data_IF_911576915008
#
_entry.id   IF_911576915008
#
_cell.length_a   1.000
_cell.length_b   1.000
_cell.length_c   1.000
_cell.angle_alpha   90.00
_cell.angle_beta   90.00
_cell.angle_gamma   90.00
#
_symmetry.space_group_name_H-M   'P 1'
#
loop_
_entity.id
_entity.type
_entity.pdbx_description
1 polymer ?
#
# COMPACT_ATOMS: atom_id res chain seq x y z
N UNK A 1 2.10 -90.13 -29.52
CA UNK A 1 2.97 -90.11 -30.39
C UNK A 1 3.47 -88.00 -29.91
N UNK A 2 4.38 -87.85 -29.50
CA UNK A 2 4.41 -86.42 -28.57
C UNK A 2 4.16 -84.94 -29.33
N UNK A 3 3.50 -84.27 -28.08
CA UNK A 3 4.07 -82.80 -27.97
C UNK A 3 2.61 -81.69 -28.68
N UNK A 4 2.56 -80.77 -26.91
CA UNK A 4 2.81 -79.93 -27.07
C UNK A 4 2.35 -78.67 -27.20
N UNK A 5 1.78 -77.65 -27.26
CA UNK A 5 0.61 -77.07 -25.75
C UNK A 5 0.55 -75.69 -26.22
N UNK A 6 -0.02 -75.28 -24.82
CA UNK A 6 -0.12 -73.97 -24.27
C UNK A 6 -1.67 -73.41 -24.54
N UNK A 7 -2.41 -74.05 -23.38
CA UNK A 7 -3.37 -72.81 -22.29
C UNK A 7 -2.61 -71.36 -22.65
N UNK A 8 -3.53 -70.54 -22.92
CA UNK A 8 -4.27 -69.69 -21.42
C UNK A 8 -5.32 -68.23 -22.19
N UNK A 9 -6.16 -68.46 -21.29
CA UNK A 9 -7.58 -67.18 -20.62
C UNK A 9 -8.12 -66.82 -21.56
N UNK A 10 -9.34 -66.88 -21.80
CA UNK A 10 -10.83 -66.21 -21.73
C UNK A 10 -10.47 -64.96 -21.66
N UNK A 11 -10.77 -64.10 -22.67
CA UNK A 11 -11.29 -62.54 -22.92
C UNK A 11 -12.99 -62.41 -22.25
N UNK A 12 -12.56 -61.95 -21.09
CA UNK A 12 -14.22 -60.91 -20.36
C UNK A 12 -13.89 -59.78 -20.61
N UNK A 13 -14.96 -59.48 -22.23
CA UNK A 13 -14.79 -57.66 -22.13
C UNK A 13 -15.73 -56.86 -21.01
N UNK A 14 -15.20 -56.13 -20.19
CA UNK A 14 -15.70 -55.10 -20.01
C UNK A 14 -15.72 -53.77 -20.09
N UNK A 15 -16.64 -53.28 -20.82
CA UNK A 15 -17.70 -51.75 -20.98
C UNK A 15 -16.47 -51.12 -20.19
N UNK A 16 -15.60 -50.25 -20.62
CA UNK A 16 -15.14 -48.83 -19.62
C UNK A 16 -16.15 -48.04 -20.58
N UNK A 17 -17.22 -47.03 -19.78
CA UNK A 17 -17.66 -45.94 -19.91
C UNK A 17 -16.51 -44.73 -19.34
N UNK A 18 -16.32 -44.16 -21.07
CA UNK A 18 -15.14 -43.10 -20.72
C UNK A 18 -16.01 -41.42 -20.29
N UNK A 19 -15.97 -41.50 -19.15
CA UNK A 19 -16.60 -39.76 -18.53
C UNK A 19 -14.94 -38.69 -19.21
N UNK A 20 -15.58 -38.40 -20.01
CA UNK A 20 -14.56 -36.96 -20.27
C UNK A 20 -14.34 -35.97 -19.51
N UNK A 21 -14.09 -35.60 -18.28
CA UNK A 21 -14.02 -34.75 -17.31
C UNK A 21 -13.20 -33.00 -17.67
N UNK A 22 -13.43 -32.69 -18.44
CA UNK A 22 -13.11 -31.43 -18.89
C UNK A 22 -12.37 -30.70 -17.47
N UNK A 23 -11.24 -31.01 -17.06
CA UNK A 23 -10.85 -30.17 -16.21
C UNK A 23 -10.53 -28.29 -16.66
N UNK A 24 -11.45 -27.63 -16.91
CA UNK A 24 -10.73 -26.17 -16.59
C UNK A 24 -10.57 -25.72 -15.54
N UNK A 25 -9.29 -25.43 -15.58
CA UNK A 25 -8.51 -24.32 -14.74
C UNK A 25 -9.26 -23.23 -15.30
N UNK A 26 -10.41 -22.80 -14.89
CA UNK A 26 -10.40 -21.08 -14.95
C UNK A 26 -10.26 -20.96 -13.07
N UNK A 27 -8.79 -20.32 -13.24
CA UNK A 27 -8.46 -19.53 -11.95
C UNK A 27 -9.23 -18.14 -12.15
N UNK A 28 -10.24 -18.31 -11.55
CA UNK A 28 -11.52 -17.01 -11.21
C UNK A 28 -10.37 -16.84 -10.36
N UNK A 29 -10.43 -15.17 -10.22
CA UNK A 29 -9.97 -14.22 -9.25
C UNK A 29 -10.91 -14.03 -8.43
N UNK A 30 -11.90 -14.96 -7.97
CA UNK A 30 -12.96 -14.28 -6.92
C UNK A 30 -12.15 -13.14 -6.06
N UNK A 31 -12.80 -11.86 -6.25
CA UNK A 31 -12.69 -11.29 -5.37
C UNK A 31 -13.48 -11.96 -4.32
N UNK A 32 -12.52 -12.27 -2.96
CA UNK A 32 -13.87 -12.38 -2.07
C UNK A 32 -14.18 -11.53 -1.30
N UNK A 33 -15.30 -11.46 -1.32
CA UNK A 33 -15.89 -10.69 -0.25
C UNK A 33 -15.59 -10.89 1.56
N UNK A 34 -14.92 -10.41 1.53
CA UNK A 34 -14.29 -10.73 3.69
C UNK A 34 -14.67 -9.77 4.11
N UNK A 35 -15.48 -9.31 5.20
CA UNK A 35 -15.53 -8.50 6.80
C UNK A 35 -15.19 -7.20 6.41
N UNK A 36 -16.02 -6.51 7.47
CA UNK A 36 -15.78 -4.99 7.48
C UNK A 36 -14.88 -4.52 7.91
N UNK A 37 -13.56 -5.10 7.76
CA UNK A 37 -12.31 -4.69 8.10
C UNK A 37 -11.46 -3.98 6.80
N UNK A 38 -10.69 -2.65 7.17
CA UNK A 38 -9.85 -2.42 6.02
C UNK A 38 -9.09 -3.64 6.06
N UNK A 39 -8.68 -3.74 4.55
CA UNK A 39 -7.69 -5.13 4.41
C UNK A 39 -5.90 -4.51 4.90
N UNK A 40 -5.91 -5.30 6.61
CA UNK A 40 -4.35 -4.80 6.95
C UNK A 40 -3.54 -4.90 5.71
N UNK A 41 -2.34 -3.90 5.62
CA UNK A 41 -1.73 -3.52 4.46
C UNK A 41 -0.99 -5.06 3.87
N UNK A 42 -1.32 -5.91 2.87
CA UNK A 42 -0.70 -6.57 2.32
C UNK A 42 -0.50 -6.55 0.80
N UNK A 43 1.02 -6.29 0.84
CA UNK A 43 1.76 -5.92 -0.31
C UNK A 43 1.49 -6.36 -1.52
N UNK A 44 1.36 -6.26 -2.61
CA UNK A 44 1.39 -7.11 -3.68
C UNK A 44 3.03 -7.64 -3.77
N UNK A 45 3.18 -9.26 -4.36
CA UNK A 45 4.61 -9.18 -4.02
C UNK A 45 4.85 -9.89 -5.78
N UNK A 46 6.07 -9.67 -5.96
CA UNK A 46 6.57 -10.26 -7.65
C UNK A 46 7.05 -11.56 -7.59
N UNK A 47 7.48 -12.07 -8.20
CA UNK A 47 8.00 -13.50 -8.29
C UNK A 47 9.30 -13.48 -8.13
N UNK A 48 9.76 -14.54 -6.98
CA UNK A 48 10.80 -14.34 -6.51
C UNK A 48 11.90 -15.28 -8.15
N UNK A 49 12.92 -14.11 -7.85
CA UNK A 49 13.93 -14.33 -9.34
C UNK A 49 15.19 -15.76 -9.01
N UNK A 50 15.86 -15.86 -10.38
CA UNK A 50 16.43 -17.23 -10.15
C UNK A 50 17.16 -16.96 -8.93
N UNK A 51 17.86 -15.78 -8.46
CA UNK A 51 19.32 -15.61 -7.41
C UNK A 51 18.34 -14.86 -6.24
N UNK A 52 16.99 -15.55 -6.09
CA UNK A 52 16.21 -15.06 -4.74
C UNK A 52 15.91 -14.01 -4.22
N UNK A 53 15.68 -12.66 -4.82
CA UNK A 53 15.05 -11.65 -4.95
C UNK A 53 13.54 -11.59 -5.16
N UNK A 54 12.84 -10.57 -4.60
CA UNK A 54 11.70 -10.60 -5.10
C UNK A 54 11.08 -9.05 -4.52
N UNK A 55 10.44 -8.61 -5.48
CA UNK A 55 9.91 -7.35 -5.21
C UNK A 55 8.50 -7.18 -4.49
N UNK A 56 8.16 -6.21 -3.97
CA UNK A 56 7.15 -6.44 -2.83
C UNK A 56 6.83 -4.81 -3.14
N UNK A 57 5.18 -4.40 -3.68
CA UNK A 57 4.31 -3.27 -4.00
C UNK A 57 3.92 -2.55 -2.29
N UNK A 58 4.02 -1.84 -1.90
CA UNK A 58 3.55 -1.27 -1.31
C UNK A 58 2.60 -0.52 -1.51
N UNK A 59 2.46 0.84 -2.66
CA UNK A 59 1.55 1.80 -3.38
C UNK A 59 0.57 0.89 -4.07
N UNK A 60 -0.55 0.53 -3.36
CA UNK A 60 -1.52 -0.57 -4.03
C UNK A 60 -3.05 0.22 -4.89
N UNK A 61 -2.76 1.66 -4.32
CA UNK A 61 -4.32 2.24 -4.93
C UNK A 61 -3.50 3.45 -5.90
N UNK A 62 -3.35 2.63 -7.09
CA UNK A 62 -2.88 2.86 -8.15
C UNK A 62 -3.34 3.20 -9.33
N UNK A 63 -4.07 4.20 -10.25
CA UNK A 63 -4.59 5.11 -11.29
C UNK A 63 -4.32 5.63 -12.28
N UNK A 64 -5.00 5.72 -13.44
CA UNK A 64 -4.93 6.89 -14.79
C UNK A 64 -3.97 8.28 -14.20
N UNK A 65 -2.65 8.21 -14.40
CA UNK A 65 -2.40 9.76 -13.63
C UNK A 65 -0.89 9.59 -13.40
N UNK A 66 -0.39 10.60 -12.27
CA UNK A 66 0.73 10.36 -11.67
C UNK A 66 0.91 9.49 -10.38
N UNK A 67 1.20 8.69 -9.72
CA UNK A 67 1.45 7.70 -8.81
C UNK A 67 2.76 7.96 -8.59
N UNK A 68 2.59 8.18 -7.09
CA UNK A 68 3.93 7.18 -5.84
C UNK A 68 3.81 5.79 -5.90
N UNK A 69 5.09 5.70 -6.39
CA UNK A 69 5.62 4.19 -6.38
C UNK A 69 6.09 3.84 -5.24
N UNK A 70 5.83 2.92 -4.54
CA UNK A 70 6.43 2.38 -3.31
C UNK A 70 6.85 0.96 -3.38
N UNK A 71 8.00 0.12 -3.44
CA UNK A 71 7.97 -0.81 -2.77
C UNK A 71 9.62 -0.96 -2.08
N UNK A 72 9.45 -2.42 -1.27
CA UNK A 72 10.50 -3.03 -1.10
C UNK A 72 11.65 -4.40 -1.95
N UNK A 73 12.42 -4.30 -2.03
CA UNK A 73 13.53 -5.35 -2.45
C UNK A 73 13.76 -6.26 -1.56
N UNK A 74 13.61 -7.41 -1.20
CA UNK A 74 13.73 -8.74 -0.96
C UNK A 74 15.03 -9.82 -1.05
N UNK A 75 16.10 -10.52 -0.73
CA UNK A 75 16.55 -11.36 -0.82
C UNK A 75 16.94 -12.54 0.35
N UNK A 76 17.69 -13.39 -0.29
CA UNK A 76 17.83 -14.59 1.39
C UNK A 76 17.97 -14.29 2.62
N UNK A 77 19.15 -12.95 2.78
CA UNK A 77 19.84 -12.24 3.40
C UNK A 77 18.70 -10.85 4.41
N UNK A 78 17.84 -11.01 3.06
CA UNK A 78 16.78 -10.09 4.22
C UNK A 78 16.47 -8.76 2.89
N UNK A 79 16.07 -7.46 3.52
CA UNK A 79 15.47 -6.45 3.21
C UNK A 79 17.39 -5.87 2.49
N UNK A 80 17.28 -5.07 1.00
CA UNK A 80 18.04 -4.85 0.10
C UNK A 80 17.91 -3.38 0.30
N UNK A 81 19.10 -2.82 0.48
CA UNK A 81 19.33 -1.27 0.57
C UNK A 81 20.15 -0.49 0.24
N UNK A 82 20.18 -0.61 -1.05
CA UNK A 82 21.48 0.32 -1.94
C UNK A 82 20.56 1.20 -2.59
N UNK A 83 21.59 2.58 -2.37
CA UNK A 83 20.90 3.43 -3.19
C UNK A 83 20.24 3.93 -4.54
N UNK A 84 20.81 3.17 -5.53
CA UNK A 84 20.04 3.20 -6.67
C UNK A 84 19.64 1.50 -7.40
N UNK A 85 18.49 2.01 -8.25
CA UNK A 85 17.84 0.62 -8.42
C UNK A 85 17.38 1.41 -9.78
N UNK A 86 17.36 1.07 -11.47
CA UNK A 86 16.39 1.71 -12.54
C UNK A 86 15.48 1.02 -11.95
N UNK A 87 14.30 1.77 -12.61
CA UNK A 87 12.96 1.16 -12.95
C UNK A 87 12.59 1.17 -14.17
N UNK A 88 12.11 0.04 -14.85
CA UNK A 88 11.27 0.26 -16.10
C UNK A 88 9.98 -0.05 -15.81
N UNK A 89 9.11 0.81 -16.62
CA UNK A 89 7.75 0.19 -16.53
C UNK A 89 7.19 -0.36 -18.16
N UNK A 90 6.12 -1.27 -18.01
CA UNK A 90 5.55 -1.84 -18.88
C UNK A 90 4.49 -1.72 -19.02
N UNK A 91 3.56 -1.57 -20.09
CA UNK A 91 2.26 -1.92 -19.85
C UNK A 91 2.01 -3.23 -20.33
N UNK A 92 1.20 -4.01 -19.86
CA UNK A 92 0.91 -5.66 -20.19
C UNK A 92 -0.51 -5.64 -21.29
N UNK A 93 -0.51 -6.71 -22.15
CA UNK A 93 -1.30 -6.25 -22.98
C UNK A 93 -2.24 -8.07 -22.37
N UNK A 94 -3.06 -7.55 -22.09
CA UNK A 94 -4.10 -8.97 -21.32
C UNK A 94 -3.83 -10.21 -22.57
N UNK A 95 -4.30 -9.73 -23.45
CA UNK A 95 -4.14 -11.27 -24.67
C UNK A 95 -2.99 -11.48 -25.06
N UNK A 96 -2.33 -11.23 -25.27
CA UNK A 96 -0.56 -11.31 -26.62
C UNK A 96 -0.02 -11.45 -25.43
N UNK A 97 0.21 -11.16 -24.01
CA UNK A 97 0.98 -11.14 -22.83
C UNK A 97 2.26 -9.96 -23.71
N UNK A 98 2.44 -9.31 -24.31
CA UNK A 98 3.62 -8.35 -25.43
C UNK A 98 3.31 -7.17 -23.77
N UNK A 99 4.61 -6.84 -23.62
CA UNK A 99 5.24 -5.78 -22.75
C UNK A 99 5.70 -4.93 -23.53
N UNK A 100 5.23 -3.58 -23.69
CA UNK A 100 5.80 -2.55 -24.51
C UNK A 100 5.78 -1.21 -23.42
N UNK A 101 7.34 -0.97 -23.13
CA UNK A 101 7.91 -0.31 -22.15
C UNK A 101 7.31 1.15 -22.45
N UNK A 102 7.27 1.51 -21.65
CA UNK A 102 6.65 3.22 -21.38
C UNK A 102 7.57 4.21 -20.64
N UNK A 103 7.93 3.93 -19.64
CA UNK A 103 8.74 4.87 -19.05
C UNK A 103 10.30 4.04 -17.90
N UNK A 104 10.68 4.96 -18.04
CA UNK A 104 12.36 4.73 -17.61
C UNK A 104 12.48 5.70 -16.07
N UNK A 105 13.06 5.42 -14.71
CA UNK A 105 12.92 6.35 -13.91
C UNK A 105 14.27 5.40 -13.07
N UNK A 106 14.19 6.64 -12.21
CA UNK A 106 15.34 5.72 -11.16
C UNK A 106 14.53 5.96 -9.76
N UNK A 107 14.70 4.93 -8.90
CA UNK A 107 13.81 4.39 -7.56
C UNK A 107 15.13 4.74 -6.21
N UNK A 108 14.56 5.93 -5.58
CA UNK A 108 15.42 6.07 -4.69
C UNK A 108 15.37 5.32 -3.02
N UNK A 109 16.23 5.11 -2.67
CA UNK A 109 16.29 4.29 -1.89
C UNK A 109 15.67 5.45 -0.17
N UNK A 110 15.08 4.93 0.28
CA UNK A 110 14.36 6.11 1.18
C UNK A 110 14.45 5.32 2.97
N UNK A 111 15.54 5.75 3.12
CA UNK A 111 15.59 4.63 4.55
C UNK A 111 14.53 4.75 5.69
N UNK A 112 14.44 4.00 6.38
CA UNK A 112 13.21 3.78 7.45
C UNK A 112 14.25 3.70 8.61
N UNK A 113 13.39 3.81 10.03
CA UNK A 113 14.14 3.10 11.14
C UNK A 113 14.20 1.50 11.08
N UNK A 114 15.85 1.38 12.31
CA UNK A 114 16.08 0.32 12.33
C UNK A 114 16.69 -0.51 11.25
N UNK A 115 17.14 0.04 10.27
CA UNK A 115 17.81 -0.59 8.77
C UNK A 115 17.03 -0.73 7.50
N UNK A 116 15.92 -0.64 7.66
CA UNK A 116 14.94 -0.84 6.77
C UNK A 116 14.69 0.50 5.85
N UNK A 117 13.99 0.03 4.40
CA UNK A 117 13.45 0.96 3.78
C UNK A 117 12.67 0.80 2.52
N UNK A 118 12.33 1.82 1.65
CA UNK A 118 11.69 1.69 0.40
C UNK A 118 12.48 2.67 -0.38
N UNK A 119 12.11 1.95 -1.65
CA UNK A 119 12.76 2.54 -2.74
C UNK A 119 11.43 3.26 -3.40
N UNK A 120 11.46 4.87 -3.65
CA UNK A 120 10.48 5.26 -4.03
C UNK A 120 10.81 6.26 -5.33
N UNK A 121 9.93 6.08 -6.37
CA UNK A 121 9.69 7.08 -7.42
C UNK A 121 8.14 6.78 -7.78
N UNK A 122 8.18 8.46 -8.83
CA UNK A 122 6.64 8.37 -9.70
C UNK A 122 7.21 7.84 -10.85
N UNK A 123 5.86 7.73 -11.21
CA UNK A 123 5.39 7.10 -12.40
C UNK A 123 4.22 7.77 -13.01
N UNK A 124 3.73 8.09 -14.37
CA UNK A 124 2.73 8.42 -15.09
C UNK A 124 2.24 6.73 -15.49
N UNK A 125 0.84 7.00 -15.74
CA UNK A 125 0.07 5.81 -16.21
C UNK A 125 -1.01 6.56 -17.25
N UNK A 126 -1.03 5.99 -18.14
CA UNK A 126 -2.12 7.11 -19.90
C UNK A 126 -3.39 6.01 -19.94
N UNK A 127 -3.28 4.67 -19.23
CA UNK A 127 -4.19 3.55 -19.13
C UNK A 127 -4.23 2.47 -17.69
N UNK A 128 -5.52 2.33 -17.54
CA UNK A 128 -5.88 1.19 -16.83
C UNK A 128 -5.29 -0.30 -17.14
N UNK A 129 -5.27 -1.14 -16.50
CA UNK A 129 -4.61 -2.62 -17.00
C UNK A 129 -3.62 -2.71 -15.76
N UNK A 130 -2.88 -4.15 -16.27
CA UNK A 130 -1.30 -4.62 -15.69
C UNK A 130 -0.61 -3.93 -16.22
N UNK A 131 0.21 -3.77 -15.57
CA UNK A 131 1.71 -3.03 -15.53
C UNK A 131 2.81 -4.08 -14.48
N UNK A 132 3.97 -3.69 -15.15
CA UNK A 132 5.18 -4.35 -14.73
C UNK A 132 6.55 -3.60 -14.11
N UNK A 133 6.73 -3.76 -13.29
CA UNK A 133 8.35 -2.86 -13.27
C UNK A 133 8.82 -3.81 -13.28
N UNK A 134 10.22 -3.66 -14.52
CA UNK A 134 11.24 -4.18 -14.16
C UNK A 134 12.31 -3.02 -13.56
N UNK A 135 12.94 -3.76 -12.62
CA UNK A 135 13.69 -3.08 -10.80
C UNK A 135 14.88 -3.72 -11.31
N UNK A 136 15.78 -3.08 -11.89
CA UNK A 136 17.17 -3.52 -12.33
C UNK A 136 18.30 -2.73 -10.88
N UNK A 137 18.69 -3.87 -9.98
CA UNK A 137 19.17 -3.70 -8.95
C UNK A 137 21.32 -3.53 -10.05
N UNK A 138 21.66 -2.49 -9.89
CA UNK A 138 22.83 -2.01 -10.26
C UNK A 138 24.19 -2.33 -9.00
N UNK A 139 24.43 -3.84 -9.16
CA UNK A 139 25.52 -3.95 -8.09
C UNK A 139 26.73 -4.15 -9.01
N UNK A 140 27.84 -3.81 -8.77
CA UNK A 140 28.61 -3.97 -9.49
C UNK A 140 29.41 -5.40 -8.94
N UNK A 141 29.21 -6.21 -8.10
CA UNK A 141 29.94 -7.67 -7.33
C UNK A 141 29.51 -8.65 -8.18
N UNK A 142 27.70 -8.43 -8.25
CA UNK A 142 27.09 -9.52 -9.15
C UNK A 142 26.40 -8.79 -10.10
N UNK A 143 26.06 -9.69 -11.18
CA UNK A 143 25.75 -9.69 -12.31
C UNK A 143 24.23 -9.07 -12.52
N UNK A 144 24.07 -8.41 -13.46
CA UNK A 144 23.05 -7.21 -13.01
C UNK A 144 21.76 -8.23 -12.94
N UNK A 145 20.87 -7.32 -12.07
CA UNK A 145 19.64 -8.95 -11.93
C UNK A 145 18.46 -7.73 -11.70
N UNK A 146 17.49 -8.52 -13.22
CA UNK A 146 16.15 -7.75 -13.31
C UNK A 146 15.23 -8.45 -12.21
N UNK A 147 14.40 -7.68 -11.70
CA UNK A 147 13.17 -8.25 -10.37
C UNK A 147 12.15 -7.78 -11.38
N UNK A 148 11.16 -8.73 -11.57
CA UNK A 148 9.75 -8.56 -11.80
C UNK A 148 8.20 -8.37 -10.44
N UNK A 149 7.69 -6.71 -10.70
CA UNK A 149 6.89 -6.63 -9.80
C UNK A 149 5.38 -6.66 -10.71
N UNK A 150 4.82 -6.81 -10.68
CA UNK A 150 3.33 -6.48 -11.62
C UNK A 150 2.08 -6.00 -10.57
N UNK A 151 1.75 -5.25 -10.93
CA UNK A 151 0.58 -4.33 -10.59
C UNK A 151 -0.25 -4.26 -11.18
N UNK A 152 -1.75 -3.31 -10.74
CA UNK A 152 -2.70 -3.45 -11.23
C UNK A 152 -2.85 -1.59 -11.44
N UNK A 153 -3.18 -0.76 -12.39
CA UNK A 153 -4.00 0.41 -12.47
C UNK A 153 -5.09 0.26 -13.15
N UNK A 154 -5.38 0.97 -11.78
CA UNK A 154 -7.40 1.65 -12.23
C UNK A 154 -7.88 2.81 -12.91
N UNK A 155 -8.44 3.06 -13.51
CA UNK A 155 -9.36 4.35 -14.25
C UNK A 155 -9.20 5.23 -13.40
N UNK A 156 -9.45 5.23 -11.58
CA UNK A 156 -9.15 6.33 -10.97
C UNK A 156 -9.04 5.77 -9.57
N UNK A 157 -8.68 6.31 -8.66
CA UNK A 157 -8.23 6.31 -7.64
C UNK A 157 -9.61 5.57 -6.62
N UNK A 158 -8.98 4.57 -6.03
CA UNK A 158 -9.97 4.39 -4.66
C UNK A 158 -9.91 5.23 -3.42
N UNK A 159 -9.14 5.41 -2.54
CA UNK A 159 -9.00 6.84 -1.76
C UNK A 159 -9.00 8.20 -2.65
N UNK A 160 -9.32 9.55 -2.01
CA UNK A 160 -8.84 10.56 -2.18
C UNK A 160 -7.43 11.10 -3.12
N UNK A 161 -8.40 11.17 -4.60
CA UNK A 161 -6.81 11.54 -5.54
C UNK A 161 -6.53 12.51 -4.90
N UNK A 162 -5.69 13.22 -5.90
CA UNK A 162 -5.09 14.78 -5.99
C UNK A 162 -5.98 15.42 -7.08
N UNK A 163 -6.03 16.66 -6.76
CA UNK A 163 -7.21 17.42 -7.15
C UNK A 163 -8.56 17.02 -6.41
N UNK A 164 -8.90 16.08 -6.00
CA UNK A 164 -10.38 15.97 -5.33
C UNK A 164 -10.79 16.82 -4.09
N UNK A 165 -11.95 16.82 -3.77
CA UNK A 165 -12.57 16.81 -2.69
C UNK A 165 -13.07 15.93 -1.82
N UNK A 166 -12.56 15.56 -0.97
CA UNK A 166 -12.53 14.08 -0.39
C UNK A 166 -14.41 14.56 0.71
N UNK A 167 -14.64 13.63 0.92
CA UNK A 167 -16.33 13.70 1.89
C UNK A 167 -15.58 14.05 3.20
N UNK A 168 -16.02 15.65 3.81
CA UNK A 168 -15.68 15.90 5.38
C UNK A 168 -15.17 15.25 5.97
N UNK A 169 -14.95 15.53 7.27
CA UNK A 169 -14.25 14.51 8.63
C UNK A 169 -14.43 15.66 9.32
N UNK A 170 -15.23 14.83 10.22
CA UNK A 170 -15.15 15.74 12.09
C UNK A 170 -14.71 14.68 12.59
N UNK A 171 -13.76 14.73 13.32
CA UNK A 171 -12.58 13.33 14.00
C UNK A 171 -13.09 14.22 15.58
N UNK A 172 -12.93 13.88 16.81
CA UNK A 172 -12.95 13.81 17.95
C UNK A 172 -11.19 15.01 18.59
N UNK A 173 -11.58 15.93 19.21
CA UNK A 173 -10.25 16.01 19.60
C UNK A 173 -10.08 16.45 20.96
N UNK A 174 -8.97 16.52 21.38
CA UNK A 174 -8.34 16.39 22.94
C UNK A 174 -9.94 16.91 23.60
N UNK A 175 -10.92 18.25 23.35
CA UNK A 175 -11.78 19.08 24.14
C UNK A 175 -12.97 17.99 23.80
N UNK A 176 -12.75 16.80 23.50
CA UNK A 176 -14.19 15.94 23.29
C UNK A 176 -13.98 14.87 24.43
N UNK A 177 -12.78 14.21 24.96
CA UNK A 177 -12.55 13.27 25.28
C UNK A 177 -12.05 13.51 26.74
N UNK A 178 -12.47 11.91 27.79
CA UNK A 178 -11.78 12.04 28.63
C UNK A 178 -10.10 11.99 29.28
N UNK A 179 -9.39 11.45 27.92
CA UNK A 179 -8.38 10.75 27.85
C UNK A 179 -7.89 10.70 26.25
N UNK A 180 -6.92 11.09 26.48
CA UNK A 180 -6.03 11.20 25.08
C UNK A 180 -5.93 9.78 24.23
N UNK A 181 -6.07 8.62 25.40
CA UNK A 181 -6.32 7.26 24.66
C UNK A 181 -7.77 7.15 23.85
N UNK A 182 -8.49 7.53 23.80
CA UNK A 182 -9.86 7.73 23.01
C UNK A 182 -9.64 7.83 21.75
N UNK A 183 -8.46 8.90 21.46
CA UNK A 183 -7.88 9.27 20.24
C UNK A 183 -7.21 8.74 19.56
N UNK A 184 -6.17 8.24 20.28
CA UNK A 184 -4.93 7.33 20.07
C UNK A 184 -4.58 5.89 20.90
N UNK A 185 -4.38 4.62 19.53
CA UNK A 185 -4.03 3.96 20.36
C UNK A 185 -2.19 3.58 20.57
N UNK A 186 -1.59 4.62 20.54
CA UNK A 186 -0.15 4.99 20.59
C UNK A 186 -0.04 4.65 22.42
N UNK A 187 0.99 4.48 22.37
CA UNK A 187 1.98 4.59 23.75
C UNK A 187 2.62 5.74 23.38
N UNK A 188 3.21 6.16 22.88
CA UNK A 188 3.88 7.84 22.70
C UNK A 188 2.91 8.60 22.35
N UNK A 189 2.34 9.54 22.73
CA UNK A 189 1.85 10.33 22.58
C UNK A 189 1.91 12.19 22.12
N UNK A 190 1.22 12.74 21.41
CA UNK A 190 1.77 14.03 20.81
C UNK A 190 0.58 14.95 20.63
N UNK A 191 0.19 15.22 22.19
CA UNK A 191 -1.45 15.74 22.17
C UNK A 191 -1.53 17.35 21.15
N UNK A 192 -0.48 17.76 20.33
CA UNK A 192 -0.73 18.94 19.33
C UNK A 192 -1.25 18.53 18.31
N UNK A 193 -1.05 16.77 17.90
CA UNK A 193 -2.01 16.22 16.96
C UNK A 193 -3.23 16.24 16.81
N UNK A 194 -3.84 16.50 18.07
CA UNK A 194 -5.20 15.91 18.32
C UNK A 194 -5.94 17.61 19.07
N UNK A 195 -5.51 18.84 18.78
CA UNK A 195 -6.10 20.07 19.11
C UNK A 195 -7.02 20.41 18.00
N UNK A 196 -7.45 19.99 17.19
CA UNK A 196 -7.88 20.63 16.03
C UNK A 196 -8.96 19.38 15.63
N UNK A 197 -10.42 19.60 15.13
CA UNK A 197 -10.67 18.43 14.00
C UNK A 197 -10.05 19.09 12.41
N UNK A 198 -10.86 18.26 11.47
CA UNK A 198 -10.44 18.26 10.11
C UNK A 198 -11.32 19.89 9.96
N UNK A 199 -12.82 19.82 10.00
CA UNK A 199 -14.15 20.34 9.68
C UNK A 199 -13.41 21.66 10.70
N UNK A 200 -13.15 22.03 11.63
CA UNK A 200 -12.63 22.62 12.15
C UNK A 200 -11.22 23.63 11.09
N UNK A 201 -10.62 22.90 11.46
CA UNK A 201 -9.56 23.13 10.30
C UNK A 201 -9.51 23.76 9.44
N UNK A 202 -10.05 23.52 8.37
CA UNK A 202 -10.78 23.80 6.73
C UNK A 202 -11.26 25.18 6.98
N UNK A 203 -11.60 25.73 8.57
CA UNK A 203 -12.44 27.17 8.16
C UNK A 203 -11.47 27.66 8.56
N UNK A 204 -9.90 28.10 8.99
CA UNK A 204 -9.30 28.86 8.68
C UNK A 204 -8.52 28.79 7.80
N UNK A 205 -9.11 28.40 6.67
CA UNK A 205 -7.73 28.53 5.19
C UNK A 205 -6.83 27.83 5.57
N UNK A 206 -6.11 27.21 6.44
CA UNK A 206 -4.52 26.76 6.52
C UNK A 206 -4.53 25.29 5.97
N UNK A 207 -3.85 25.35 5.25
CA UNK A 207 -3.19 23.83 4.36
C UNK A 207 -3.31 22.65 5.35
N UNK A 208 -3.72 21.68 5.58
CA UNK A 208 -3.74 20.70 6.41
C UNK A 208 -3.32 19.38 6.17
N UNK A 209 -2.51 18.86 7.11
CA UNK A 209 -2.14 17.28 6.70
C UNK A 209 -2.37 16.07 8.07
N UNK A 210 -3.07 15.37 7.41
CA UNK A 210 -3.88 14.47 7.97
C UNK A 210 -2.98 13.03 7.77
N UNK A 211 -2.97 12.48 8.82
CA UNK A 211 -2.40 11.56 9.10
C UNK A 211 -3.12 10.33 10.20
N UNK A 212 -3.62 8.82 8.68
CA UNK A 212 -4.36 8.35 9.53
C UNK A 212 -3.88 6.81 9.59
N UNK A 213 -3.75 6.66 11.25
CA UNK A 213 -2.56 5.38 11.35
C UNK A 213 -3.31 4.35 12.80
N UNK A 214 -2.85 3.79 12.97
CA UNK A 214 -2.93 3.29 14.06
C UNK A 214 -1.82 2.45 14.95
N UNK A 215 -1.06 3.68 15.88
CA UNK A 215 -0.13 3.36 16.30
C UNK A 215 0.64 1.94 17.57
N UNK A 216 -0.61 1.44 18.32
CA UNK A 216 -0.34 0.43 18.40
C UNK A 216 -0.72 -0.68 17.59
N UNK A 217 -1.81 -0.63 16.96
CA UNK A 217 -2.97 -1.74 16.54
C UNK A 217 -2.91 -1.94 14.71
N UNK A 218 -2.08 -1.15 14.33
CA UNK A 218 -1.57 -1.42 12.87
C UNK A 218 -0.60 -2.90 12.31
N UNK A 219 -0.66 -3.85 11.70
CA UNK A 219 0.22 -5.22 11.45
C UNK A 219 1.72 -4.61 10.89
N UNK A 220 1.76 -3.16 10.60
CA UNK A 220 2.72 -2.46 9.95
C UNK A 220 3.30 -1.71 11.18
N UNK A 221 4.79 -2.00 11.19
CA UNK A 221 6.09 -1.82 12.66
C UNK A 221 5.95 0.09 12.20
N UNK A 222 5.46 0.57 10.72
CA UNK A 222 5.72 1.50 10.53
C UNK A 222 4.87 2.97 10.76
N UNK A 223 3.50 2.51 11.67
CA UNK A 223 2.59 3.38 11.91
C UNK A 223 3.01 4.05 13.10
N UNK A 224 3.40 3.66 14.00
CA UNK A 224 4.41 4.34 15.32
C UNK A 224 5.21 5.51 14.86
N UNK A 225 6.59 4.91 13.90
CA UNK A 225 7.34 5.70 13.37
C UNK A 225 6.59 7.04 12.62
N UNK A 226 5.76 6.90 11.56
CA UNK A 226 5.29 7.85 11.25
C UNK A 226 4.36 8.68 11.32
N UNK A 227 4.13 8.37 13.40
CA UNK A 227 3.41 9.45 13.60
C UNK A 227 4.63 10.40 14.35
N UNK A 228 5.52 9.67 14.34
CA UNK A 228 6.97 10.35 14.94
C UNK A 228 7.20 11.86 13.77
N UNK A 229 7.08 11.15 12.41
CA UNK A 229 7.67 12.45 11.33
C UNK A 229 6.61 13.06 11.63
N UNK A 230 5.07 12.79 11.79
CA UNK A 230 4.41 13.79 11.96
C UNK A 230 4.55 14.94 12.67
N UNK A 231 4.48 14.36 14.03
CA UNK A 231 5.45 15.22 15.46
C UNK A 231 6.56 16.45 14.72
N UNK A 232 7.51 15.98 14.20
CA UNK A 232 8.61 16.34 13.56
C UNK A 232 8.31 17.78 12.79
N UNK A 233 7.07 17.52 11.86
CA UNK A 233 6.80 18.58 10.75
C UNK A 233 6.74 19.69 11.45
N UNK A 234 4.86 19.21 12.44
CA UNK A 234 4.35 20.14 13.25
C UNK A 234 5.33 21.04 13.98
N UNK A 235 6.10 20.05 14.76
CA UNK A 235 7.27 21.19 15.52
C UNK A 235 8.30 22.36 14.39
N UNK A 236 8.70 21.90 13.27
CA UNK A 236 8.62 22.72 12.36
C UNK A 236 7.81 23.96 11.63
N UNK A 237 7.03 23.23 11.08
CA UNK A 237 6.02 23.90 10.82
C UNK A 237 4.38 25.02 11.43
N UNK A 238 5.07 24.72 12.40
CA UNK A 238 4.13 25.22 13.53
C UNK A 238 3.27 27.03 13.04
N UNK A 239 2.20 26.72 12.99
CA UNK A 239 1.55 28.09 12.29
C UNK A 239 0.71 28.37 10.94
N UNK A 240 1.90 27.51 10.35
CA UNK A 240 1.78 27.16 8.69
C UNK A 240 0.93 26.13 7.97
N UNK A 241 1.40 24.94 8.71
CA UNK A 241 -0.39 23.96 7.99
C UNK A 241 -0.78 23.52 9.90
N UNK A 242 -1.97 22.92 9.33
CA UNK A 242 -2.56 22.31 10.65
C UNK A 242 -2.16 20.43 10.59
N UNK A 243 -1.73 20.10 11.39
CA UNK A 243 -1.04 18.40 11.75
C UNK A 243 -2.00 17.63 12.62
N UNK A 244 -2.65 16.92 12.25
CA UNK A 244 -3.77 16.40 12.52
C UNK A 244 -3.39 14.72 12.85
N UNK A 245 -3.72 14.06 13.78
CA UNK A 245 -3.66 12.59 13.83
C UNK A 245 -5.04 12.14 13.60
N UNK A 246 -5.38 11.14 13.21
CA UNK A 246 -6.92 10.62 13.45
C UNK A 246 -6.21 8.48 13.32
N UNK A 247 -6.70 8.45 14.61
CA UNK A 247 -6.56 6.76 14.37
C UNK A 247 -7.73 5.86 13.49
N UNK A 248 -7.15 5.11 13.13
CA UNK A 248 -7.42 3.80 12.10
C UNK A 248 -9.03 3.35 12.87
N UNK A 249 -8.89 2.74 13.85
CA UNK A 249 -10.05 3.18 14.88
C UNK A 249 -10.36 4.07 15.52
N UNK A 250 -11.72 4.26 16.09
CA UNK A 250 -12.61 5.47 16.76
C UNK A 250 -12.64 4.84 17.95
N UNK A 251 -12.21 3.81 18.16
CA UNK A 251 -12.08 3.03 20.40
C UNK A 251 -11.15 2.97 20.38
N UNK A 252 -9.99 3.20 20.23
CA UNK A 252 -8.31 2.84 20.41
C UNK A 252 -8.29 2.30 22.16
N UNK A 253 -9.51 3.56 22.83
CA UNK A 253 -9.07 2.65 24.30
C UNK A 253 -9.44 1.55 24.46
N UNK A 254 -10.96 1.13 24.08
CA UNK A 254 -11.61 -0.17 24.16
C UNK A 254 -11.00 -1.07 23.80
N UNK A 255 -10.59 -1.28 22.52
CA UNK A 255 -9.77 -2.33 22.04
C UNK A 255 -8.16 -2.68 22.57
N UNK A 256 -7.64 -2.20 23.76
CA UNK A 256 -6.60 -2.07 24.38
C UNK A 256 -6.86 -3.74 25.32
N UNK A 257 -8.45 -4.14 25.69
CA UNK A 257 -9.23 -5.07 26.38
C UNK A 257 -9.15 -6.29 25.42
N UNK A 258 -9.70 -5.52 23.64
CA UNK A 258 -10.08 -6.78 23.18
C UNK A 258 -10.43 -6.37 21.74
N UNK A 259 -9.63 -6.77 21.01
CA UNK A 259 -9.41 -6.62 19.68
C UNK A 259 -10.84 -7.03 18.76
N UNK A 260 -10.86 -7.51 19.21
CA UNK A 260 -12.79 -8.15 18.43
C UNK A 260 -13.54 -7.27 18.30
N UNK A 261 -13.65 -5.64 19.72
CA UNK A 261 -13.99 -4.67 19.56
C UNK A 261 -13.76 -3.95 18.22
N UNK A 262 -12.88 -3.90 17.76
CA UNK A 262 -12.52 -2.88 16.82
C UNK A 262 -13.86 -2.07 15.63
N UNK A 263 -13.69 -0.83 16.06
CA UNK A 263 -14.50 0.37 15.39
C UNK A 263 -14.01 1.03 14.38
N UNK A 264 -13.92 0.82 12.92
CA UNK A 264 -13.18 2.07 12.14
C UNK A 264 -14.10 3.37 12.03
N UNK A 265 -12.84 4.34 12.21
CA UNK A 265 -13.06 5.68 12.40
C UNK A 265 -13.67 6.07 11.05
N UNK A 266 -14.48 7.15 10.66
CA UNK A 266 -15.49 7.27 9.83
C UNK A 266 -14.70 7.77 8.43
N UNK A 267 -13.36 8.39 8.84
CA UNK A 267 -12.16 8.80 7.68
C UNK A 267 -12.40 7.29 6.73
N UNK A 268 -11.84 6.45 7.36
CA UNK A 268 -11.41 4.97 6.44
C UNK A 268 -12.70 4.82 6.07
N UNK A 269 -13.72 4.32 6.36
CA UNK A 269 -14.66 4.06 5.56
C UNK A 269 -15.44 5.20 4.52
N UNK A 270 -15.61 6.82 4.98
CA UNK A 270 -15.90 7.71 4.27
C UNK A 270 -14.89 7.95 2.68
N UNK A 271 -13.76 7.96 3.12
CA UNK A 271 -12.56 7.95 2.07
C UNK A 271 -12.11 6.55 1.26
N UNK A 272 -13.18 5.47 2.07
CA UNK A 272 -13.10 4.37 1.27
C UNK A 272 -11.69 3.66 1.33
N UNK A 273 -10.63 4.15 2.08
CA UNK A 273 -9.35 3.72 2.39
C UNK A 273 -9.17 2.41 2.17
N UNK A 274 -8.31 1.92 1.08
CA UNK A 274 -8.43 0.73 0.82
C UNK A 274 -7.32 -0.51 1.25
N UNK A 275 -6.49 0.59 2.25
CA UNK A 275 -5.73 -0.04 3.22
C UNK A 275 -5.21 1.22 4.19
N UNK A 276 -4.09 1.02 5.42
CA UNK A 276 -3.49 1.69 6.00
C UNK A 276 -2.26 1.14 6.18
N UNK A 277 -1.01 2.33 6.34
CA UNK A 277 -1.17 3.34 6.31
C UNK A 277 -1.12 4.08 5.52
N UNK A 278 -1.67 5.74 5.86
CA UNK A 278 -2.20 6.68 4.88
C UNK A 278 -1.77 8.19 5.16
N UNK A 279 -1.24 9.18 4.54
CA UNK A 279 -1.05 10.63 4.79
C UNK A 279 -1.66 11.39 3.43
N UNK A 280 -2.49 12.62 3.82
CA UNK A 280 -2.96 13.25 2.79
C UNK A 280 -2.33 14.87 3.20
N UNK A 281 -2.27 15.36 2.76
CA UNK A 281 -2.00 17.03 2.52
C UNK A 281 -3.35 17.74 1.69
N UNK A 282 -4.25 18.58 2.48
CA UNK A 282 -5.37 19.28 1.89
C UNK A 282 -4.69 20.88 1.96
N UNK A 283 -5.24 21.64 0.58
CA UNK A 283 -5.08 22.76 0.64
C UNK A 283 -6.45 23.87 1.77
N UNK A 284 -6.31 24.95 2.00
CA UNK A 284 -7.05 25.82 2.44
C UNK A 284 -8.88 25.67 1.75
N UNK A 285 -8.49 24.85 1.03
CA UNK A 285 -9.93 24.96 0.09
C UNK A 285 -10.76 23.48 0.44
N UNK A 286 -10.09 22.75 0.59
CA UNK A 286 -10.23 21.68 1.17
C UNK A 286 -9.78 20.42 -0.13
N UNK A 287 -9.18 20.90 -1.29
CA UNK A 287 -8.73 20.00 -2.36
C UNK A 287 -7.42 19.20 -1.87
N UNK A 288 -7.30 18.02 -2.03
CA UNK A 288 -5.99 16.89 -1.74
C UNK A 288 -4.99 17.50 -2.89
N UNK A 289 -3.69 18.17 -2.20
CA UNK A 289 -2.65 17.95 -3.03
C UNK A 289 -1.23 17.35 -3.05
N UNK A 290 -1.45 16.04 -1.81
CA UNK A 290 -0.67 15.29 -1.69
C UNK A 290 -1.53 14.06 -1.26
N UNK A 291 -0.93 13.01 -1.65
CA UNK A 291 -0.99 11.18 -1.16
C UNK A 291 0.15 10.71 -0.57
N UNK A 292 0.05 9.82 0.52
CA UNK A 292 0.86 8.86 0.87
C UNK A 292 0.40 7.78 1.27
N UNK A 293 0.36 6.54 0.39
CA UNK A 293 0.18 4.99 0.85
C UNK A 293 1.12 4.58 1.56
N UNK A 294 1.38 4.39 2.76
CA UNK A 294 2.20 3.72 3.38
C UNK A 294 3.35 4.54 3.97
N UNK A 295 4.79 4.28 4.42
CA UNK A 295 5.48 5.44 5.16
C UNK A 295 5.54 6.26 4.11
N UNK A 296 5.89 7.52 4.58
CA UNK A 296 6.33 8.69 4.32
C UNK A 296 7.53 9.17 4.96
N UNK A 297 8.54 9.41 4.16
CA UNK A 297 9.51 10.28 4.98
C UNK A 297 9.09 11.42 5.03
N UNK A 298 9.77 11.97 6.33
CA UNK A 298 9.97 13.28 6.21
C UNK A 298 9.98 14.61 5.46
N UNK A 299 11.29 14.25 4.41
CA UNK A 299 11.41 14.91 3.31
C UNK A 299 10.21 15.36 2.27
N UNK A 300 9.86 13.62 2.29
CA UNK A 300 8.75 13.62 0.82
C UNK A 300 7.94 14.45 1.16
N UNK A 301 7.43 14.51 2.64
CA UNK A 301 5.69 15.40 3.05
C UNK A 301 6.90 16.74 3.11
N UNK A 302 7.28 16.79 3.01
CA UNK A 302 8.41 18.42 3.56
C UNK A 302 8.24 18.95 2.45
N UNK A 303 8.87 17.89 0.82
CA UNK A 303 8.70 18.30 -0.22
C UNK A 303 7.36 19.27 -1.13
N UNK A 304 6.12 18.53 -0.86
CA UNK A 304 5.21 18.81 -0.86
C UNK A 304 4.46 19.59 0.42
N UNK A 305 4.88 19.73 1.03
CA UNK A 305 4.47 21.49 1.98
C UNK A 305 5.37 21.72 1.51
N UNK A 306 6.13 22.54 0.77
CA UNK A 306 6.88 23.77 0.66
C UNK A 306 6.25 24.10 -1.25
N UNK A 307 5.75 23.27 -1.60
CA UNK A 307 4.72 23.79 -2.66
C UNK A 307 3.67 24.39 -2.41
N UNK A 308 3.33 24.62 -1.03
CA UNK A 308 1.99 25.20 -0.53
C UNK A 308 2.44 26.52 -0.31
N UNK A 309 3.72 26.77 0.49
CA UNK A 309 4.26 28.09 1.13
C UNK A 309 4.47 29.12 0.19
N UNK A 310 3.50 30.35 0.23
CA UNK A 310 3.57 31.61 -1.45
C UNK A 310 5.34 31.83 -1.00
#
# INVERSE_FOLDING_TARGET
MFRIGNTVKICLILLLIGLFGCSSYDTDISVKTASSAVETFVPAKGPVSANGFQGILITNDLAIGHNRIAFFVINKDGFVDKPITRVKSYYVDRLTKEKIEKDVRIAIFKPWLYGRGSYVTTLGFHQAGLWELAIETLNPADESQTIVLPFAVNTGFQAPGVGSMPKPINNKTLAQVSSIEELTSGSVQFPRLYQISVAEALMTKTPIVISIYSPAFCQSIICGPQVEVMNGLENKYKGMFHFIHIDVYSNPHEMRSDLGKSVLSSVVTDWQLPNVPWTFIIDGNGVVMARFEGFALMSEIEEALQELIP
#
